data_IF_548503971227
#
_entry.id   IF_548503971227
#
_cell.length_a   1.000
_cell.length_b   1.000
_cell.length_c   1.000
_cell.angle_alpha   90.00
_cell.angle_beta   90.00
_cell.angle_gamma   90.00
#
_symmetry.space_group_name_H-M   'P 1'
#
loop_
_entity.id
_entity.type
_entity.pdbx_description
1 polymer ?
#
# COMPACT_ATOMS: atom_id res chain seq x y z
N UNK A 1 -24.85 -7.79 26.19
CA UNK A 1 -24.57 -7.00 24.72
C UNK A 1 -24.16 -8.32 23.57
N UNK A 2 -25.15 -8.36 22.63
CA UNK A 2 -24.94 -9.49 21.82
C UNK A 2 -23.34 -9.31 21.24
N UNK A 3 -22.72 -9.92 20.76
CA UNK A 3 -21.47 -10.04 19.75
C UNK A 3 -21.32 -9.32 18.63
N UNK A 4 -22.50 -9.07 17.77
CA UNK A 4 -22.75 -8.75 17.00
C UNK A 4 -23.01 -7.40 16.93
N UNK A 5 -23.62 -6.88 18.12
CA UNK A 5 -23.41 -5.54 18.43
C UNK A 5 -22.14 -5.02 19.18
N UNK A 6 -21.45 -5.60 19.82
CA UNK A 6 -19.97 -4.92 19.50
C UNK A 6 -19.38 -5.22 18.41
N UNK A 7 -19.29 -5.74 17.42
CA UNK A 7 -18.47 -5.76 16.48
C UNK A 7 -19.41 -4.77 15.20
N UNK A 8 -20.17 -4.27 15.53
CA UNK A 8 -20.61 -3.50 14.61
C UNK A 8 -20.09 -1.86 15.07
N UNK A 9 -20.31 -2.07 16.66
CA UNK A 9 -20.00 -0.64 17.18
C UNK A 9 -18.30 -0.32 16.91
N UNK A 10 -17.45 -1.21 17.06
CA UNK A 10 -16.09 -1.53 16.63
C UNK A 10 -15.63 -0.39 15.09
N UNK A 11 -16.25 -1.71 13.99
CA UNK A 11 -16.85 -0.93 12.87
C UNK A 11 -16.89 0.33 12.45
N UNK A 12 -17.95 0.60 13.17
CA UNK A 12 -18.20 1.82 13.02
C UNK A 12 -16.87 3.14 13.54
N UNK A 13 -16.36 2.88 14.83
CA UNK A 13 -15.33 3.25 15.02
C UNK A 13 -14.05 3.08 14.41
N UNK A 14 -13.85 2.81 13.76
CA UNK A 14 -12.73 2.00 12.80
C UNK A 14 -13.18 2.88 11.50
N UNK A 15 -14.23 3.14 10.73
CA UNK A 15 -14.41 3.75 10.29
C UNK A 15 -14.30 5.24 10.33
N UNK A 16 -14.86 5.44 11.46
CA UNK A 16 -14.35 7.66 11.72
C UNK A 16 -13.02 7.57 12.00
N UNK A 17 -12.22 6.24 12.67
CA UNK A 17 -10.85 6.81 13.46
C UNK A 17 -10.25 7.10 11.80
N UNK A 18 -10.54 6.20 11.00
CA UNK A 18 -9.54 6.14 9.22
C UNK A 18 -10.21 7.09 8.30
N UNK A 19 -11.21 7.66 8.30
CA UNK A 19 -11.56 8.92 8.03
C UNK A 19 -11.53 10.53 8.51
N UNK A 20 -10.81 10.34 9.51
CA UNK A 20 -10.22 11.30 11.06
C UNK A 20 -8.87 11.47 10.27
N UNK A 21 -8.36 10.21 9.86
CA UNK A 21 -6.90 10.33 9.62
C UNK A 21 -5.53 11.17 10.66
N UNK A 22 -6.49 11.30 11.82
CA UNK A 22 -5.11 11.93 12.93
C UNK A 22 -4.60 11.27 13.50
N UNK A 23 -4.47 9.54 12.96
CA UNK A 23 -3.54 8.71 13.47
C UNK A 23 -3.10 7.77 12.46
N UNK A 24 -2.34 7.70 12.27
CA UNK A 24 -1.71 6.84 10.99
C UNK A 24 -2.76 5.35 10.42
N UNK A 25 -2.88 5.55 9.94
CA UNK A 25 -3.52 3.65 9.60
C UNK A 25 -3.12 2.84 9.59
N UNK A 26 -2.12 2.29 10.26
CA UNK A 26 -1.54 1.64 10.82
C UNK A 26 -1.43 1.11 12.24
N UNK A 27 -1.80 2.24 12.80
CA UNK A 27 -1.46 2.55 14.47
C UNK A 27 -3.38 1.67 14.44
N UNK A 28 -4.18 2.78 14.29
CA UNK A 28 -5.63 2.39 14.15
C UNK A 28 -6.11 1.12 13.38
N UNK A 29 -5.62 0.48 12.77
CA UNK A 29 -5.71 -0.82 12.29
C UNK A 29 -5.41 -1.42 13.45
N UNK A 30 -4.29 -1.37 14.19
CA UNK A 30 -3.79 -2.33 15.32
C UNK A 30 -5.03 -1.81 16.87
N UNK A 31 -4.88 -0.39 16.64
CA UNK A 31 -5.92 -0.75 18.34
C UNK A 31 -7.50 -1.67 18.35
N UNK A 32 -7.88 -1.25 16.98
CA UNK A 32 -9.17 -1.73 16.22
C UNK A 32 -8.50 -3.79 16.48
N UNK A 33 -7.77 -4.13 16.11
CA UNK A 33 -7.43 -5.42 16.37
C UNK A 33 -7.17 -5.80 17.70
N UNK A 34 -6.57 -4.80 18.42
CA UNK A 34 -6.37 -5.48 19.72
C UNK A 34 -7.87 -5.14 20.96
N UNK A 35 -8.66 -4.05 20.40
CA UNK A 35 -9.51 -3.95 20.87
C UNK A 35 -10.75 -5.28 20.51
N UNK A 36 -10.42 -5.52 19.52
CA UNK A 36 -11.60 -7.16 18.71
C UNK A 36 -11.00 -8.44 20.18
N UNK A 37 -9.39 -8.27 20.05
CA UNK A 37 -8.63 -9.41 21.03
C UNK A 37 -9.48 -9.33 22.05
N UNK A 38 -9.33 -8.08 23.03
CA UNK A 38 -9.90 -7.86 24.75
C UNK A 38 -11.38 -7.78 24.80
N UNK A 39 -12.15 -7.50 23.50
CA UNK A 39 -13.18 -7.84 23.93
C UNK A 39 -13.78 -8.88 23.84
N UNK A 40 -13.41 -10.41 23.26
CA UNK A 40 -13.32 -11.47 22.93
C UNK A 40 -13.94 -12.00 22.06
N UNK A 41 -14.70 -10.91 21.13
CA UNK A 41 -15.29 -11.07 19.71
C UNK A 41 -14.67 -12.14 19.02
N UNK A 42 -12.96 -11.83 19.03
CA UNK A 42 -11.80 -12.82 18.44
C UNK A 42 -11.05 -13.32 19.18
N UNK A 43 -10.20 -14.44 18.65
CA UNK A 43 -9.25 -15.42 19.32
C UNK A 43 -7.72 -14.78 18.92
N UNK A 44 -6.90 -14.50 19.31
CA UNK A 44 -5.38 -13.90 19.11
C UNK A 44 -5.31 -14.45 17.67
N UNK A 45 -5.45 -16.04 17.77
CA UNK A 45 -5.04 -16.91 16.29
C UNK A 45 -6.00 -16.05 15.12
N UNK A 46 -7.09 -15.86 15.06
CA UNK A 46 -7.90 -14.89 14.34
C UNK A 46 -8.00 -13.71 14.13
N UNK A 47 -7.46 -12.80 14.63
CA UNK A 47 -6.96 -11.69 14.74
C UNK A 47 -5.63 -11.33 13.46
N UNK A 48 -4.49 -12.49 14.12
CA UNK A 48 -3.52 -12.25 13.85
C UNK A 48 -3.77 -12.88 12.11
N UNK A 49 -4.77 -14.17 12.09
CA UNK A 49 -5.00 -14.49 10.59
C UNK A 49 -5.11 -13.27 9.07
N UNK A 50 -5.69 -12.47 9.56
CA UNK A 50 -5.32 -11.53 8.45
C UNK A 50 -4.13 -10.61 8.14
N UNK A 51 -2.79 -11.00 8.80
CA UNK A 51 -1.75 -10.58 8.66
C UNK A 51 -0.34 -11.51 7.75
N UNK A 52 -1.10 -12.79 7.80
CA UNK A 52 -0.43 -14.34 6.98
C UNK A 52 -1.27 -14.24 5.44
N UNK A 53 -2.28 -13.35 5.34
CA UNK A 53 -2.71 -13.11 3.74
C UNK A 53 -1.78 -13.41 2.78
N UNK A 54 -2.12 -14.62 1.97
CA UNK A 54 -1.64 -14.53 1.01
C UNK A 54 -1.35 -12.94 0.06
N UNK A 55 -2.34 -11.95 0.26
CA UNK A 55 -2.59 -11.00 -0.24
C UNK A 55 -1.42 -9.98 0.40
N UNK A 56 -1.35 -9.92 1.54
CA UNK A 56 -0.27 -9.07 2.65
C UNK A 56 1.13 -9.56 2.14
N UNK A 57 1.43 -10.80 2.06
CA UNK A 57 2.66 -10.94 1.52
C UNK A 57 3.07 -10.61 -0.08
N UNK A 58 1.78 -10.94 -1.03
CA UNK A 58 2.37 -10.37 -2.33
C UNK A 58 2.36 -8.97 -2.58
N UNK A 59 1.95 -8.10 -1.47
CA UNK A 59 2.35 -6.57 -1.45
C UNK A 59 3.84 -6.12 -1.04
N UNK A 60 4.09 -6.71 0.31
CA UNK A 60 5.27 -7.07 0.49
C UNK A 60 6.59 -7.90 -0.67
N UNK A 61 6.45 -8.13 -1.24
CA UNK A 61 7.20 -8.98 -2.28
C UNK A 61 7.17 -7.75 -3.61
N UNK A 62 5.93 -7.37 -3.79
CA UNK A 62 6.10 -6.56 -5.04
C UNK A 62 6.92 -5.12 -4.35
N UNK A 63 6.77 -4.82 -2.94
CA UNK A 63 7.93 -3.60 -2.32
C UNK A 63 8.86 -4.07 -2.84
N UNK A 64 9.75 -5.93 -2.26
CA UNK A 64 11.11 -6.05 -2.31
C UNK A 64 11.48 -5.70 -4.35
N UNK A 65 10.51 -6.38 -5.20
CA UNK A 65 10.47 -6.13 -6.28
C UNK A 65 11.09 -4.43 -6.72
N UNK A 66 10.24 -3.97 -6.13
CA UNK A 66 10.60 -2.25 -6.71
C UNK A 66 11.60 -1.82 -6.25
N UNK A 67 11.95 -2.03 -4.72
CA UNK A 67 13.09 -1.72 -4.42
C UNK A 67 14.75 -2.43 -5.50
N UNK A 68 14.36 -3.78 -5.59
CA UNK A 68 15.35 -4.48 -6.54
C UNK A 68 15.01 -3.53 -7.83
N UNK A 69 14.67 -2.77 -8.56
CA UNK A 69 14.41 -2.15 -9.83
C UNK A 69 15.24 -0.90 -9.70
N UNK A 70 15.04 0.00 -8.31
CA UNK A 70 15.93 0.89 -8.09
C UNK A 70 17.67 0.83 -7.94
N UNK A 71 17.63 -0.13 -7.74
CA UNK A 71 19.10 -0.77 -7.07
C UNK A 71 20.14 -1.18 -8.23
N UNK A 72 19.33 -2.12 -9.01
CA UNK A 72 19.50 -2.28 -10.18
C UNK A 72 19.67 -1.33 -11.45
N UNK A 73 19.47 -0.50 -10.82
CA UNK A 73 19.64 1.27 -12.10
C UNK A 73 18.79 0.99 -13.19
N UNK A 74 17.38 0.00 -13.28
CA UNK A 74 16.71 -0.27 -14.33
C UNK A 74 15.78 1.12 -14.58
N UNK A 75 15.42 1.57 -13.06
CA UNK A 75 15.09 3.13 -13.52
C UNK A 75 15.90 4.19 -13.99
N UNK A 76 17.25 4.09 -13.50
CA UNK A 76 17.84 5.24 -14.75
C UNK A 76 18.38 4.80 -15.97
N UNK A 77 18.19 3.41 -16.68
CA UNK A 77 17.95 2.81 -17.94
C UNK A 77 17.10 3.00 -18.65
N UNK A 78 15.73 3.07 -17.53
CA UNK A 78 14.49 3.38 -18.78
C UNK A 78 14.39 4.85 -18.79
N UNK A 79 14.95 6.03 -17.42
CA UNK A 79 14.54 7.45 -17.54
C UNK A 79 15.33 7.85 -18.98
N UNK A 80 16.80 7.37 -18.88
CA UNK A 80 17.65 7.34 -19.89
C UNK A 80 17.15 7.34 -21.29
N UNK A 81 16.15 6.29 -21.59
CA UNK A 81 15.76 5.77 -22.77
C UNK A 81 14.75 6.97 -23.20
N UNK A 82 13.78 7.02 -22.29
CA UNK A 82 12.56 8.24 -22.10
C UNK A 82 13.18 9.56 -22.64
N UNK A 83 13.86 9.97 -21.79
CA UNK A 83 14.33 11.67 -22.36
C UNK A 83 14.98 11.02 -23.60
N UNK A 84 15.80 10.49 -24.32
CA UNK A 84 15.78 10.27 -25.66
C UNK A 84 14.88 10.23 -26.39
N UNK A 85 14.04 9.70 -26.47
CA UNK A 85 13.01 9.72 -27.60
C UNK A 85 11.74 11.65 -27.28
N UNK A 86 12.01 11.56 -26.16
CA UNK A 86 11.23 12.79 -25.95
C UNK A 86 11.63 14.12 -25.90
N UNK A 87 11.25 14.73 -27.07
CA UNK A 87 12.07 15.97 -27.35
C UNK A 87 10.91 17.24 -27.03
N UNK A 88 9.62 16.93 -26.51
CA UNK A 88 8.87 18.10 -25.58
C UNK A 88 8.21 17.73 -24.40
N UNK A 89 7.74 18.29 -23.45
CA UNK A 89 7.56 18.45 -22.16
C UNK A 89 6.02 17.05 -22.43
N UNK A 90 5.32 17.63 -23.31
CA UNK A 90 4.02 16.78 -23.34
C UNK A 90 4.32 15.28 -23.93
N UNK A 91 5.23 14.90 -24.95
CA UNK A 91 5.88 13.69 -25.21
C UNK A 91 6.40 13.10 -23.94
N UNK A 92 7.30 13.55 -22.97
CA UNK A 92 7.74 13.27 -21.93
C UNK A 92 6.83 12.81 -21.11
N UNK A 93 6.23 13.53 -20.52
CA UNK A 93 5.25 13.05 -20.11
C UNK A 93 3.90 12.08 -20.04
N UNK A 94 3.22 12.18 -21.56
CA UNK A 94 3.00 10.88 -22.13
C UNK A 94 3.62 9.92 -22.34
N UNK A 95 4.75 9.72 -22.60
CA UNK A 95 6.00 8.23 -22.43
C UNK A 95 6.14 8.18 -21.21
N UNK A 96 6.37 8.65 -19.61
CA UNK A 96 6.32 8.50 -18.53
C UNK A 96 5.17 7.59 -18.07
N UNK A 97 3.97 8.42 -18.34
CA UNK A 97 2.44 7.97 -18.33
C UNK A 97 1.82 6.46 -18.90
N UNK A 98 2.66 5.83 -20.16
CA UNK A 98 2.47 4.49 -20.73
C UNK A 98 3.45 3.75 -20.07
N UNK A 99 4.86 4.21 -19.65
CA UNK A 99 5.52 3.01 -19.20
C UNK A 99 5.29 2.87 -17.24
N UNK A 100 4.97 3.91 -17.03
CA UNK A 100 4.48 3.81 -15.40
C UNK A 100 3.17 2.83 -15.12
N UNK A 101 2.58 3.05 -16.05
CA UNK A 101 1.06 2.83 -16.68
C UNK A 101 1.23 1.14 -16.73
N UNK A 102 2.49 0.57 -17.31
CA UNK A 102 2.68 -0.71 -18.10
C UNK A 102 3.06 -1.18 -16.89
N UNK A 103 4.51 -0.63 -16.01
CA UNK A 103 4.55 -0.99 -14.48
C UNK A 103 3.73 -1.24 -13.81
N UNK A 104 2.89 -0.80 -13.61
CA UNK A 104 1.60 -0.28 -12.26
C UNK A 104 0.79 -1.69 -12.62
N UNK A 105 1.11 -2.57 -13.59
CA UNK A 105 0.34 -3.52 -14.02
C UNK A 105 0.70 -4.61 -13.32
N UNK A 106 1.91 -4.34 -12.85
CA UNK A 106 3.23 -5.53 -11.85
C UNK A 106 3.60 -5.16 -10.91
N UNK A 107 3.63 -3.94 -10.38
CA UNK A 107 3.48 -3.34 -9.01
C UNK A 107 1.83 -2.38 -8.63
N UNK A 108 1.28 -3.17 -7.80
CA UNK A 108 0.70 -2.51 -7.46
C UNK A 108 0.29 -1.02 -7.05
N UNK A 109 -0.72 -0.51 -7.22
CA UNK A 109 -0.93 0.64 -7.12
C UNK A 109 -0.14 1.51 -5.80
N UNK A 110 -0.38 0.90 -4.78
CA UNK A 110 0.09 0.84 -3.36
C UNK A 110 2.09 1.10 -3.75
N UNK A 111 2.36 -0.15 -4.21
CA UNK A 111 3.41 -0.14 -4.39
C UNK A 111 4.52 0.68 -5.10
N UNK A 112 3.74 1.28 -6.49
CA UNK A 112 3.86 2.20 -6.93
C UNK A 112 4.48 3.48 -6.37
N UNK A 113 3.37 3.74 -5.03
CA UNK A 113 3.79 5.06 -4.75
C UNK A 113 4.38 5.21 -3.42
N UNK A 114 4.72 4.19 -3.29
CA UNK A 114 5.73 3.52 -1.87
C UNK A 114 7.35 3.87 -2.69
N UNK A 115 7.47 3.14 -3.70
CA UNK A 115 8.75 2.84 -4.71
C UNK A 115 9.01 4.28 -5.16
N UNK A 116 7.77 5.11 -5.16
CA UNK A 116 7.90 6.78 -5.56
C UNK A 116 8.36 7.94 -4.51
N UNK A 117 8.00 7.78 -3.38
CA UNK A 117 8.61 8.26 -2.27
C UNK A 117 10.10 8.67 -2.21
N UNK A 118 10.78 7.81 -2.26
CA UNK A 118 12.09 8.38 -1.89
C UNK A 118 12.63 9.65 -3.10
N UNK A 119 12.29 10.01 -4.29
CA UNK A 119 12.01 11.07 -5.15
C UNK A 119 11.37 11.94 -4.61
N UNK A 120 10.91 12.05 -3.55
CA UNK A 120 9.94 13.60 -3.20
C UNK A 120 10.78 14.01 -1.81
N UNK A 121 11.73 14.13 -1.63
CA UNK A 121 12.36 14.69 -0.44
C UNK A 121 13.65 15.56 -1.24
#
# INVERSE_FOLDING_TARGET
MEPITLTLCLLVFAIVMFVWEKVPLAVTSMIVCVALVITGVLNIKQAFAGFIDTNVILFVAMFIVGGALFETGMANKVGGVITRFAKTEKQLIFTIMVVVGLMSGVLSNTGTAAGGIPGVR
#
